data_IF_562201527871
#
_entry.id   IF_562201527871
#
_cell.length_a   1.000
_cell.length_b   1.000
_cell.length_c   1.000
_cell.angle_alpha   90.00
_cell.angle_beta   90.00
_cell.angle_gamma   90.00
#
_symmetry.space_group_name_H-M   'P 1'
#
loop_
_entity.id
_entity.type
_entity.pdbx_description
1 polymer ?
#
# COMPACT_ATOMS: atom_id res chain seq x y z
N UNK A 1 -2.20 -9.74 -10.47
CA UNK A 1 -0.81 -10.19 -9.66
C UNK A 1 -0.22 -9.54 -10.46
N UNK A 2 1.05 -8.91 -10.40
CA UNK A 2 1.78 -8.30 -10.99
C UNK A 2 2.29 -9.37 -12.71
N UNK A 3 2.44 -10.73 -12.34
CA UNK A 3 2.10 -11.24 -13.47
C UNK A 3 1.93 -11.32 -14.52
N UNK A 4 1.09 -10.82 -14.47
CA UNK A 4 -0.22 -10.76 -15.78
C UNK A 4 -0.08 -9.04 -16.60
N UNK A 5 0.07 -8.58 -16.23
CA UNK A 5 1.36 -7.40 -16.96
C UNK A 5 2.48 -7.43 -16.55
N UNK A 6 2.78 -6.86 -18.27
CA UNK A 6 4.05 -6.99 -18.99
C UNK A 6 4.75 -5.69 -18.76
N UNK A 7 3.91 -4.60 -18.47
CA UNK A 7 4.77 -3.52 -18.66
C UNK A 7 6.05 -3.48 -17.44
N UNK A 8 6.81 -2.81 -18.44
CA UNK A 8 8.39 -2.53 -17.65
C UNK A 8 8.05 -1.39 -16.75
N UNK A 9 7.65 -0.29 -16.92
CA UNK A 9 7.44 0.56 -16.29
C UNK A 9 6.52 0.89 -15.18
N UNK A 10 6.03 -0.43 -14.78
CA UNK A 10 5.46 -0.93 -13.42
C UNK A 10 6.46 -1.65 -12.84
N UNK A 11 6.33 -0.47 -11.56
CA UNK A 11 7.51 -0.71 -10.16
C UNK A 11 6.67 -1.24 -8.99
N UNK A 12 6.88 -2.19 -8.27
CA UNK A 12 5.82 -2.47 -6.83
C UNK A 12 7.20 -2.07 -5.92
N UNK A 13 7.10 -1.53 -4.74
CA UNK A 13 7.65 -1.77 -3.43
C UNK A 13 7.41 -1.82 -2.73
N UNK A 14 8.02 -2.79 -1.95
CA UNK A 14 7.51 -4.10 -0.82
C UNK A 14 8.28 -3.78 0.66
N UNK A 15 6.95 -2.98 1.40
CA UNK A 15 7.78 -2.85 2.75
C UNK A 15 7.52 -4.08 3.57
N UNK A 16 7.95 -4.68 4.82
CA UNK A 16 8.12 -5.62 5.03
C UNK A 16 8.04 -5.30 6.56
N UNK A 17 7.40 -5.41 7.75
CA UNK A 17 6.83 -4.62 8.65
C UNK A 17 6.99 -5.87 9.80
N UNK A 18 7.23 -5.59 10.69
CA UNK A 18 6.96 -6.75 11.84
C UNK A 18 5.32 -6.72 12.68
N UNK A 19 5.09 -7.61 12.48
CA UNK A 19 2.84 -7.60 12.38
C UNK A 19 3.16 -8.97 12.86
N UNK A 20 1.87 -8.98 13.94
CA UNK A 20 2.02 -10.16 14.44
C UNK A 20 3.03 -11.56 14.62
N UNK A 21 4.30 -10.97 15.44
CA UNK A 21 5.32 -11.37 15.59
C UNK A 21 6.35 -11.82 14.97
N UNK A 22 5.99 -11.43 13.50
CA UNK A 22 7.29 -11.29 11.99
C UNK A 22 8.73 -10.38 12.63
N UNK A 23 9.61 -11.13 12.38
CA UNK A 23 10.85 -10.41 12.22
C UNK A 23 11.98 -10.54 11.15
N UNK A 24 12.63 -9.39 11.37
CA UNK A 24 13.52 -9.68 9.77
C UNK A 24 14.11 -10.62 9.15
N UNK A 25 14.54 -12.13 10.04
CA UNK A 25 14.62 -13.56 9.33
C UNK A 25 13.52 -13.34 8.61
N UNK A 26 12.65 -13.29 8.90
CA UNK A 26 11.31 -14.11 8.47
C UNK A 26 10.94 -13.35 6.76
N UNK A 27 11.94 -12.09 6.33
CA UNK A 27 11.78 -11.54 5.19
C UNK A 27 12.12 -12.34 4.17
N UNK A 28 13.53 -13.36 3.86
CA UNK A 28 14.06 -13.96 2.96
C UNK A 28 12.37 -14.76 2.58
N UNK A 29 11.60 -15.37 3.15
CA UNK A 29 10.46 -16.19 3.03
C UNK A 29 9.53 -15.47 2.54
N UNK A 30 9.58 -14.58 2.95
CA UNK A 30 8.24 -13.53 2.42
C UNK A 30 8.70 -13.28 0.76
N UNK A 31 9.52 -12.69 0.94
CA UNK A 31 9.95 -11.85 -0.42
C UNK A 31 9.37 -12.84 -1.43
N UNK A 32 9.61 -14.21 -1.59
CA UNK A 32 9.00 -15.19 -1.94
C UNK A 32 7.23 -14.86 -2.66
N UNK A 33 6.60 -14.55 -1.75
CA UNK A 33 5.09 -14.59 -2.43
C UNK A 33 5.07 -12.74 -3.38
N UNK A 34 5.92 -12.41 -3.23
CA UNK A 34 6.12 -10.98 -4.52
C UNK A 34 7.34 -11.11 -5.18
N UNK A 35 7.23 -12.70 -6.22
CA UNK A 35 9.04 -12.53 -6.40
C UNK A 35 9.23 -12.41 -7.98
N UNK A 36 8.33 -11.18 -8.40
CA UNK A 36 8.22 -10.67 -9.54
C UNK A 36 9.38 -9.37 -9.37
N UNK A 37 10.63 -9.36 -10.38
CA UNK A 37 11.33 -8.80 -10.74
C UNK A 37 11.70 -7.22 -10.80
N UNK A 38 10.13 -6.59 -10.92
CA UNK A 38 9.80 -5.34 -10.72
C UNK A 38 9.78 -4.41 -9.31
N UNK A 39 9.64 -5.71 -8.26
CA UNK A 39 9.45 -5.64 -6.56
C UNK A 39 10.68 -5.49 -5.76
N UNK A 40 10.33 -4.41 -5.28
CA UNK A 40 11.75 -3.58 -4.63
C UNK A 40 11.52 -4.38 -2.91
N UNK A 41 12.18 -4.53 -2.58
CA UNK A 41 11.57 -5.02 -1.06
C UNK A 41 12.37 -4.58 0.00
N UNK A 42 11.68 -3.91 1.43
CA UNK A 42 12.56 -3.11 1.92
C UNK A 42 12.24 -3.60 3.55
N UNK A 43 12.98 -3.74 4.07
CA UNK A 43 12.36 -4.24 5.89
C UNK A 43 12.28 -3.03 6.90
N UNK A 44 11.39 -2.66 7.07
CA UNK A 44 11.12 -1.47 8.56
C UNK A 44 10.66 -2.40 10.08
N UNK A 45 11.98 -2.19 10.51
CA UNK A 45 12.10 -3.22 11.69
C UNK A 45 10.97 -1.98 12.66
N UNK A 46 11.00 -0.78 12.28
CA UNK A 46 9.71 -0.19 13.80
C UNK A 46 8.42 0.26 13.40
N UNK A 47 8.43 -0.53 11.85
CA UNK A 47 6.37 -0.11 11.46
C UNK A 47 6.37 1.36 11.48
N UNK A 48 7.25 1.99 11.08
CA UNK A 48 7.08 3.58 10.77
C UNK A 48 6.15 3.78 9.77
N UNK A 49 6.60 2.87 8.65
CA UNK A 49 5.38 3.16 7.46
C UNK A 49 4.02 3.22 7.78
N UNK A 50 3.46 2.07 8.72
CA UNK A 50 1.81 2.41 8.73
C UNK A 50 1.43 3.27 9.61
N UNK A 51 2.40 3.97 10.63
CA UNK A 51 2.34 5.08 11.43
C UNK A 51 2.13 6.33 10.70
N UNK A 52 3.36 6.39 9.81
CA UNK A 52 3.13 7.64 9.15
C UNK A 52 1.72 7.60 8.51
N UNK A 53 1.22 7.05 7.31
CA UNK A 53 0.04 6.79 6.61
C UNK A 53 -1.30 7.36 7.98
N UNK A 54 -1.31 7.21 9.31
CA UNK A 54 -2.50 7.48 10.39
C UNK A 54 -2.84 9.44 9.79
N UNK A 55 -2.21 9.83 9.78
CA UNK A 55 -2.81 11.13 9.64
C UNK A 55 -3.85 11.77 8.26
N UNK A 56 -2.65 10.75 7.47
CA UNK A 56 -3.46 11.09 6.32
C UNK A 56 -4.78 9.87 5.64
N UNK A 57 -4.85 8.93 6.33
CA UNK A 57 -6.25 8.09 6.42
C UNK A 57 -7.16 8.58 7.08
N UNK A 58 -7.05 9.93 8.25
CA UNK A 58 -7.63 9.70 9.65
C UNK A 58 -7.85 8.99 10.44
N UNK A 59 -6.60 8.20 10.58
CA UNK A 59 -7.13 7.01 11.45
C UNK A 59 -6.00 7.01 12.65
N UNK A 60 -6.56 6.35 14.18
CA UNK A 60 -5.59 6.48 15.30
C UNK A 60 -4.91 5.13 14.85
N UNK A 61 -5.08 3.92 14.11
CA UNK A 61 -4.78 2.83 14.01
C UNK A 61 -3.45 2.49 13.12
N UNK A 62 -3.13 1.12 12.79
CA UNK A 62 -1.49 1.65 11.76
C UNK A 62 -2.25 0.93 10.89
N UNK A 63 -2.11 1.72 9.47
CA UNK A 63 -2.73 1.44 8.24
C UNK A 63 -2.50 0.10 7.91
N UNK A 64 -2.50 -0.72 8.31
CA UNK A 64 -2.32 -2.31 7.71
C UNK A 64 -3.80 -2.78 7.24
N UNK A 65 -4.23 -3.43 6.49
CA UNK A 65 -5.40 -4.02 5.70
C UNK A 65 -5.63 -2.88 4.85
N UNK A 66 -5.21 -1.71 4.36
CA UNK A 66 -5.61 -0.60 3.89
C UNK A 66 -5.41 -0.94 1.79
N UNK A 67 -5.93 -0.38 1.38
CA UNK A 67 -5.83 -0.43 0.31
C UNK A 67 -6.34 1.30 -0.42
N UNK A 68 -5.43 1.80 -0.90
CA UNK A 68 -5.15 3.47 -1.12
C UNK A 68 -4.60 3.29 -2.72
N UNK A 69 -4.91 4.20 -3.56
CA UNK A 69 -5.05 5.17 -4.93
C UNK A 69 -4.79 6.04 -4.93
N UNK A 70 -3.99 6.62 -5.85
CA UNK A 70 -3.07 7.87 -5.74
C UNK A 70 -3.64 8.22 -7.52
N UNK A 71 -4.12 9.67 -7.73
CA UNK A 71 -3.26 9.90 -9.32
C UNK A 71 -1.64 10.34 -9.76
N UNK A 72 -1.89 10.30 -10.83
CA UNK A 72 -0.43 10.99 -11.96
C UNK A 72 0.21 12.03 -11.13
N UNK A 73 -0.49 13.22 -10.10
CA UNK A 73 -0.12 14.68 -9.57
C UNK A 73 0.25 14.19 -8.32
N UNK A 74 0.34 12.68 -7.70
CA UNK A 74 0.67 12.32 -6.21
C UNK A 74 2.15 12.28 -6.07
N UNK A 75 2.78 13.37 -5.45
CA UNK A 75 4.13 13.68 -4.61
C UNK A 75 4.35 12.97 -3.53
N UNK A 76 5.38 12.13 -3.33
CA UNK A 76 5.69 12.14 -1.60
C UNK A 76 6.88 13.31 -1.41
N UNK A 77 6.16 14.64 -0.42
CA UNK A 77 7.34 15.53 -0.54
C UNK A 77 7.26 15.70 0.70
N UNK A 78 8.68 15.45 1.23
CA UNK A 78 8.64 15.95 2.94
C UNK A 78 8.63 14.48 3.62
N UNK A 79 8.38 14.74 4.69
CA UNK A 79 8.31 13.58 5.70
C UNK A 79 6.85 12.94 6.13
N UNK A 80 5.54 13.57 5.57
CA UNK A 80 4.48 12.71 5.47
C UNK A 80 3.73 12.27 3.77
N UNK A 81 3.23 11.22 4.16
CA UNK A 81 2.88 10.49 2.98
C UNK A 81 2.06 11.36 2.47
N UNK A 82 1.61 11.55 1.11
CA UNK A 82 0.63 12.00 -0.03
C UNK A 82 -0.55 11.24 0.74
N UNK A 83 -1.61 12.11 0.11
CA UNK A 83 -3.08 11.87 0.33
C UNK A 83 -3.53 11.17 -0.43
N UNK A 84 -4.16 10.26 -0.56
CA UNK A 84 -4.62 9.34 -1.71
C UNK A 84 -6.18 10.06 -1.98
N UNK A 85 -6.27 9.61 -3.32
CA UNK A 85 -7.60 10.50 -4.05
C UNK A 85 -8.63 9.24 -3.62
N UNK A 86 -8.51 8.19 -3.47
CA UNK A 86 -9.10 6.92 -2.74
C UNK A 86 -8.52 6.01 -1.54
N UNK A 87 -9.06 5.25 -0.92
CA UNK A 87 -8.73 4.47 -0.09
C UNK A 87 -9.85 3.59 0.64
N UNK A 88 -9.82 2.54 0.72
CA UNK A 88 -10.32 1.73 1.02
C UNK A 88 -10.17 0.52 2.25
N UNK A 89 -10.69 -0.09 3.03
CA UNK A 89 -10.15 -0.99 4.37
C UNK A 89 -10.66 -2.45 4.08
N UNK A 90 -10.20 -3.06 5.41
CA UNK A 90 -10.63 -4.43 6.22
C UNK A 90 -10.36 -3.80 7.57
N UNK A 91 -10.28 -2.73 8.00
CA UNK A 91 -10.37 -2.17 9.33
C UNK A 91 -12.03 -2.06 9.24
N UNK A 92 -12.01 -2.19 11.14
CA UNK A 92 -13.04 -1.56 11.41
C UNK A 92 -13.73 0.04 11.50
N UNK A 93 -13.29 0.39 10.94
CA UNK A 93 -13.47 2.22 11.01
C UNK A 93 -14.08 2.78 10.03
N UNK A 94 -14.79 4.24 10.28
CA UNK A 94 -15.56 4.24 9.74
C UNK A 94 -15.47 5.72 8.61
N UNK A 95 -13.59 5.70 8.65
CA UNK A 95 -13.45 7.17 7.77
C UNK A 95 -13.71 6.73 5.84
N UNK A 96 -13.83 5.47 5.74
CA UNK A 96 -13.10 5.16 4.18
C UNK A 96 -14.85 3.80 4.26
N UNK A 97 -15.01 3.11 3.10
CA UNK A 97 -15.79 1.96 2.88
C UNK A 97 -14.79 0.59 3.08
N UNK A 98 -15.74 -0.54 3.59
CA UNK A 98 -14.81 -1.82 3.45
C UNK A 98 -14.41 -2.15 1.93
N UNK A 99 -13.57 -2.47 1.97
CA UNK A 99 -12.99 -3.25 0.44
C UNK A 99 -13.65 -3.94 -0.47
N UNK A 100 -13.74 -3.29 -1.40
CA UNK A 100 -14.75 -4.01 -2.63
C UNK A 100 -13.59 -4.19 -3.71
N UNK A 101 -13.58 -4.89 -4.24
CA UNK A 101 -12.56 -5.08 -5.91
C UNK A 101 -13.07 -4.38 -6.83
N UNK A 102 -14.36 -4.41 -6.64
CA UNK A 102 -15.22 -3.99 -7.90
C UNK A 102 -15.16 -2.19 -8.16
N UNK A 103 -15.21 -1.78 -6.93
CA UNK A 103 -15.49 -0.34 -6.62
C UNK A 103 -14.12 -0.05 -6.37
N UNK A 104 -13.24 -1.05 -5.81
CA UNK A 104 -11.66 -0.14 -6.31
C UNK A 104 -11.31 -0.23 -7.79
N UNK A 105 -11.28 -1.19 -8.74
CA UNK A 105 -11.34 -1.27 -9.93
C UNK A 105 -11.73 -0.14 -10.75
N UNK A 106 -12.71 0.24 -10.31
CA UNK A 106 -13.43 1.58 -10.92
C UNK A 106 -13.13 2.86 -10.64
N UNK A 107 -12.65 3.08 -9.93
CA UNK A 107 -11.81 4.14 -9.02
C UNK A 107 -10.55 4.15 -9.75
N UNK A 108 -9.50 3.44 -9.91
CA UNK A 108 -8.31 3.25 -10.89
C UNK A 108 -8.55 3.30 -12.29
N UNK A 109 -9.42 2.98 -12.73
CA UNK A 109 -9.63 3.48 -14.40
C UNK A 109 -10.07 5.08 -14.18
N UNK A 110 -10.71 5.27 -13.35
CA UNK A 110 -11.63 6.80 -13.22
C UNK A 110 -10.38 7.65 -12.99
N UNK A 111 -9.28 7.14 -12.14
CA UNK A 111 -8.12 8.42 -11.66
C UNK A 111 -6.88 8.54 -13.56
N UNK A 112 -7.20 7.34 -13.99
CA UNK A 112 -6.26 7.31 -15.05
C UNK A 112 -6.76 8.22 -16.02
N UNK A 113 -7.84 8.69 -15.94
CA UNK A 113 -8.45 8.98 -17.28
C UNK A 113 -8.48 10.67 -17.16
N UNK A 114 -7.84 11.29 -15.74
CA UNK A 114 -7.84 12.39 -15.96
C UNK A 114 -6.24 13.16 -16.61
#
# INVERSE_FOLDING_TARGET
MLEHDSNSDLRAYVVWVPKVGAREPDVDAATRLVADRRALHYWDEEGLLLRSYRPALGITKDAWDVYMVYGPAARWEGEAPPQPEYWMHQLNVKNAPELDGKQLLSKISSIESK
#
